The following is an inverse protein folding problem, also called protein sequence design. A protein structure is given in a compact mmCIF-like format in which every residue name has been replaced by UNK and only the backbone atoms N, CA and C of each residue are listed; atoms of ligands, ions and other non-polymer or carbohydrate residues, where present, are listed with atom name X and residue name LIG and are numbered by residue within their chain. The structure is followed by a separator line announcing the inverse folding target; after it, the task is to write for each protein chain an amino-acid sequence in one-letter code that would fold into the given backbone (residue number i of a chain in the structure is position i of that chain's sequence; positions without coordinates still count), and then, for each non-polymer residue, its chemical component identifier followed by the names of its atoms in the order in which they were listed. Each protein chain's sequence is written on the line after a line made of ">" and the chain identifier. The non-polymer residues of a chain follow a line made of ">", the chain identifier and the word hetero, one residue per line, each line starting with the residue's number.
data_IF_101153365930
#
_entry.id   IF_101153365930
#
_cell.length_a   1.000
_cell.length_b   1.000
_cell.length_c   1.000
_cell.angle_alpha   90.00
_cell.angle_beta   90.00
_cell.angle_gamma   90.00
#
_symmetry.space_group_name_H-M   'P 1'
#
loop_
_entity.id
_entity.type
_entity.pdbx_description
1 polymer ?
#
# COMPACT_ATOMS: atom_id res chain seq x y z
N UNK A 1 4.92 -29.44 21.61
CA UNK A 1 4.46 -28.88 20.25
C UNK A 1 5.22 -29.31 19.42
N UNK A 2 3.90 -30.02 18.30
CA UNK A 2 4.28 -30.69 17.42
C UNK A 2 4.89 -30.00 15.95
N UNK A 3 5.93 -30.19 15.68
CA UNK A 3 7.14 -30.13 14.41
C UNK A 3 6.51 -29.54 12.94
N UNK A 4 5.32 -30.21 12.55
CA UNK A 4 4.97 -30.00 11.67
C UNK A 4 3.59 -29.24 11.54
N UNK A 5 3.20 -27.74 12.23
CA UNK A 5 2.06 -27.26 11.11
C UNK A 5 2.86 -26.21 9.68
N UNK A 6 2.56 -26.90 8.91
CA UNK A 6 2.52 -26.22 7.61
C UNK A 6 2.67 -24.74 7.89
N UNK A 7 3.04 -23.77 7.74
CA UNK A 7 2.99 -22.34 8.05
C UNK A 7 2.05 -22.11 6.10
N UNK A 8 0.71 -21.94 6.33
CA UNK A 8 -0.02 -21.27 4.95
C UNK A 8 0.75 -19.77 4.92
N UNK A 9 1.62 -20.10 3.28
CA UNK A 9 2.04 -19.02 3.11
C UNK A 9 0.98 -17.84 2.13
N UNK A 10 -0.25 -18.30 1.58
CA UNK A 10 -1.47 -17.62 1.01
C UNK A 10 -2.29 -17.70 1.93
N UNK A 11 -2.96 -16.46 3.29
CA UNK A 11 -3.65 -16.80 4.07
C UNK A 11 -4.82 -15.63 4.10
N UNK A 12 -5.08 -14.82 2.62
CA UNK A 12 -6.03 -14.03 2.84
C UNK A 12 -6.29 -12.91 1.27
N UNK A 13 -6.83 -12.03 1.08
CA UNK A 13 -7.82 -11.80 0.03
C UNK A 13 -6.63 -9.96 0.03
N UNK A 14 -5.53 -9.69 0.22
CA UNK A 14 -4.80 -8.81 0.01
C UNK A 14 -5.58 -7.52 0.51
N UNK A 15 -6.01 -6.45 -0.12
CA UNK A 15 -6.09 -5.09 0.13
C UNK A 15 -7.90 -5.33 1.04
N UNK A 16 -8.54 -6.38 0.80
CA UNK A 16 -9.88 -6.43 1.60
C UNK A 16 -9.89 -7.32 2.94
N UNK A 17 -8.13 -7.66 3.25
CA UNK A 17 -7.70 -8.00 4.84
C UNK A 17 -7.67 -6.30 5.51
N UNK A 18 -8.26 -5.48 4.92
CA UNK A 18 -7.78 -3.73 6.01
C UNK A 18 -9.37 -4.05 6.76
N UNK A 19 -9.34 -3.19 7.60
CA UNK A 19 -10.34 -3.24 8.76
C UNK A 19 -11.59 -2.07 7.79
N UNK A 20 -12.47 -2.51 7.84
CA UNK A 20 -13.75 -1.84 7.58
C UNK A 20 -14.10 -0.64 7.85
N UNK A 21 -14.16 0.17 7.02
CA UNK A 21 -13.85 2.10 7.24
C UNK A 21 -14.93 2.38 8.11
N UNK A 22 -15.93 2.00 8.27
CA UNK A 22 -17.06 2.44 9.20
C UNK A 22 -16.40 2.07 10.89
N UNK A 23 -15.25 0.88 10.90
CA UNK A 23 -14.97 0.96 12.54
C UNK A 23 -13.72 1.83 12.45
N UNK A 24 -12.93 1.59 11.41
CA UNK A 24 -11.77 2.55 11.53
C UNK A 24 -12.01 3.97 11.61
N UNK A 25 -13.08 4.37 10.99
CA UNK A 25 -13.61 6.03 11.19
C UNK A 25 -13.76 6.49 12.86
N UNK A 26 -14.45 5.78 13.28
CA UNK A 26 -15.22 5.68 14.65
C UNK A 26 -13.97 5.74 15.86
N UNK A 27 -12.51 5.14 15.64
CA UNK A 27 -11.51 5.35 16.38
C UNK A 27 -10.57 6.69 16.10
N UNK A 28 -10.63 6.92 14.66
CA UNK A 28 -10.05 8.08 14.17
C UNK A 28 -10.30 9.34 14.36
N UNK A 29 -11.80 9.47 14.90
CA UNK A 29 -12.49 10.77 15.07
C UNK A 29 -12.17 11.18 17.05
N UNK A 30 -11.98 9.67 17.30
CA UNK A 30 -11.50 10.27 19.35
C UNK A 30 -9.55 10.60 19.30
N UNK A 31 -9.16 10.46 18.16
CA UNK A 31 -7.47 10.71 18.13
C UNK A 31 -7.83 12.41 18.25
N UNK A 32 -6.59 12.87 19.38
CA UNK A 32 -6.62 13.99 19.52
C UNK A 32 -5.82 14.82 18.16
N UNK A 33 -6.52 15.68 17.95
CA UNK A 33 -6.05 16.78 16.39
C UNK A 33 -5.04 17.64 17.46
N UNK A 34 -3.98 17.79 16.55
CA UNK A 34 -3.25 18.92 16.75
C UNK A 34 -3.58 20.10 16.00
N UNK A 35 -3.21 21.37 16.45
CA UNK A 35 -3.33 22.23 15.53
C UNK A 35 -3.46 22.02 13.83
N UNK A 36 -4.69 22.62 13.22
CA UNK A 36 -4.56 22.05 11.73
C UNK A 36 -2.83 23.26 11.22
N UNK A 37 -1.96 22.54 10.80
CA UNK A 37 -0.98 22.86 9.66
C UNK A 37 -1.65 22.79 8.97
N UNK A 38 -1.76 24.25 8.21
CA UNK A 38 -1.58 25.07 6.68
C UNK A 38 -0.90 24.53 5.93
N UNK A 39 0.37 23.57 5.77
CA UNK A 39 1.01 23.02 4.78
C UNK A 39 0.27 21.55 4.43
N UNK A 40 -0.12 20.90 5.37
CA UNK A 40 -1.03 19.29 5.49
C UNK A 40 -2.16 19.90 4.45
N UNK A 41 -2.24 19.00 3.20
CA UNK A 41 -2.64 19.60 2.36
C UNK A 41 -3.88 18.73 1.97
N UNK A 42 -3.55 17.78 2.27
CA UNK A 42 -3.96 16.77 2.19
C UNK A 42 -3.90 15.16 3.48
N UNK A 43 -4.89 14.90 4.32
CA UNK A 43 -4.97 14.14 5.55
C UNK A 43 -5.78 13.35 5.27
N UNK A 44 -6.30 12.81 7.20
CA UNK A 44 -7.95 12.09 7.34
C UNK A 44 -9.06 12.72 6.62
N UNK A 45 -9.30 14.47 6.51
CA UNK A 45 -10.31 14.88 6.56
C UNK A 45 -10.87 14.92 4.76
N UNK A 46 -9.81 14.34 3.79
CA UNK A 46 -10.02 14.24 2.57
C UNK A 46 -10.23 12.68 2.15
N UNK A 47 -9.88 11.52 2.81
CA UNK A 47 -9.89 10.08 2.50
C UNK A 47 -9.05 9.77 1.36
N UNK A 48 -8.52 10.78 1.10
CA UNK A 48 -7.61 10.34 -0.13
C UNK A 48 -6.27 9.16 -0.26
N UNK A 49 -5.65 9.01 -1.47
CA UNK A 49 -4.89 7.93 -1.33
C UNK A 49 -3.62 8.06 -0.02
N UNK A 50 -3.41 9.56 0.06
CA UNK A 50 -2.00 9.41 0.35
C UNK A 50 -1.82 10.57 1.22
N UNK A 51 -1.40 11.24 2.33
CA UNK A 51 -1.07 12.47 3.11
C UNK A 51 -0.05 13.07 2.05
N UNK A 52 -0.08 14.74 1.78
CA UNK A 52 0.73 15.21 1.03
C UNK A 52 0.75 16.43 2.16
N UNK A 53 1.85 16.58 2.04
CA UNK A 53 2.68 17.69 2.76
C UNK A 53 3.57 18.93 1.98
N UNK A 54 3.52 20.09 1.99
CA UNK A 54 3.90 21.06 1.47
C UNK A 54 5.49 21.23 2.12
N UNK A 55 6.44 21.93 1.28
CA UNK A 55 7.85 21.71 1.78
C UNK A 55 7.91 23.15 1.41
N UNK A 56 7.50 23.41 0.57
CA UNK A 56 8.04 25.12 -0.69
C UNK A 56 6.78 25.34 -1.31
N UNK A 57 6.97 26.28 -1.74
CA UNK A 57 5.51 26.94 -2.37
C UNK A 57 5.20 25.74 -3.83
N UNK A 58 6.40 25.10 -4.29
CA UNK A 58 5.92 23.98 -5.51
C UNK A 58 6.51 23.09 -5.34
N UNK A 59 6.59 22.29 -3.96
CA UNK A 59 7.10 21.01 -3.88
C UNK A 59 6.33 20.74 -2.92
N UNK A 60 5.61 19.58 -3.17
CA UNK A 60 5.18 18.75 -1.87
C UNK A 60 5.64 17.60 -1.62
N UNK A 61 5.70 16.63 -0.63
CA UNK A 61 5.77 15.33 0.02
C UNK A 61 4.68 14.36 0.02
N UNK A 62 4.36 13.52 -0.73
CA UNK A 62 3.51 12.85 -0.82
C UNK A 62 4.08 11.52 -0.32
N UNK A 63 3.26 10.93 1.03
CA UNK A 63 3.50 9.63 1.81
C UNK A 63 2.33 8.69 1.78
N UNK A 64 3.17 7.53 1.95
CA UNK A 64 2.14 6.48 1.74
C UNK A 64 2.23 5.33 2.77
N UNK A 65 1.72 4.53 2.85
CA UNK A 65 1.81 3.18 3.35
C UNK A 65 0.50 2.50 3.28
N UNK A 66 1.05 0.99 2.49
CA UNK A 66 0.39 0.35 2.87
C UNK A 66 1.10 -1.34 2.31
N UNK A 67 0.48 -2.21 3.58
CA UNK A 67 1.11 -3.53 3.39
C UNK A 67 -0.36 -4.51 3.66
N UNK A 68 -0.04 -5.75 3.61
CA UNK A 68 -1.57 -6.44 3.39
C UNK A 68 -0.05 -8.76 3.47
N UNK A 69 -1.22 -9.71 3.97
CA UNK A 69 -0.81 -10.63 3.73
C UNK A 69 -1.05 -11.11 2.49
N UNK A 70 -0.26 -11.97 2.36
CA UNK A 70 -0.14 -12.84 0.64
C UNK A 70 -1.39 -13.38 -0.06
N UNK A 71 -1.95 -13.07 -0.90
CA UNK A 71 -3.23 -12.95 -1.85
C UNK A 71 -2.96 -13.99 -3.00
N UNK A 72 -1.37 -14.69 -3.16
CA UNK A 72 -1.12 -15.37 -4.59
C UNK A 72 0.21 -16.38 -4.14
N UNK A 73 0.36 -17.56 -4.50
CA UNK A 73 1.00 -18.35 -3.98
C UNK A 73 2.60 -18.38 -3.95
N UNK A 74 3.11 -17.57 -5.38
CA UNK A 74 4.08 -17.05 -5.74
C UNK A 74 4.77 -16.07 -4.85
N UNK A 75 5.90 -16.38 -4.12
CA UNK A 75 6.27 -15.33 -3.04
C UNK A 75 7.12 -13.65 -4.00
N UNK A 76 7.16 -13.92 -5.22
CA UNK A 76 7.82 -13.24 -5.93
C UNK A 76 6.76 -11.93 -6.64
N UNK A 77 5.72 -12.36 -7.50
CA UNK A 77 4.51 -11.94 -7.98
C UNK A 77 3.65 -11.29 -6.77
N UNK A 78 3.50 -11.90 -5.39
CA UNK A 78 3.36 -11.24 -4.43
C UNK A 78 3.89 -9.98 -4.13
N UNK A 79 5.39 -10.15 -3.91
CA UNK A 79 5.88 -8.61 -3.48
C UNK A 79 6.12 -8.06 -4.88
N UNK A 80 5.77 -8.51 -5.83
CA UNK A 80 5.28 -7.14 -7.01
C UNK A 80 4.05 -6.58 -6.80
N UNK A 81 3.42 -7.55 -6.53
CA UNK A 81 1.72 -7.02 -6.50
C UNK A 81 1.41 -5.74 -4.92
N UNK A 82 2.22 -6.59 -4.10
CA UNK A 82 2.67 -5.53 -2.82
C UNK A 82 3.16 -3.93 -3.43
N UNK A 83 3.83 -4.05 -3.48
CA UNK A 83 4.96 -2.30 -4.04
C UNK A 83 3.62 -2.42 -5.11
N UNK A 84 3.42 -2.69 -6.23
CA UNK A 84 2.59 -1.87 -7.09
C UNK A 84 1.55 -1.50 -6.57
N UNK A 85 0.90 -2.19 -5.61
CA UNK A 85 -0.48 -1.59 -5.00
C UNK A 85 0.15 -0.22 -3.86
N UNK A 86 1.04 -0.03 -2.98
CA UNK A 86 1.88 0.67 -2.35
C UNK A 86 2.35 2.32 -3.72
N UNK A 87 2.53 1.78 -4.46
CA UNK A 87 3.41 2.81 -5.34
C UNK A 87 2.01 3.88 -6.06
N UNK A 88 1.13 3.16 -5.87
CA UNK A 88 -0.11 3.30 -7.25
C UNK A 88 -0.84 4.69 -6.22
N UNK A 89 -0.97 4.68 -5.00
CA UNK A 89 -1.16 5.84 -3.89
C UNK A 89 -0.61 7.15 -4.65
N UNK A 90 0.80 7.41 -4.67
CA UNK A 90 1.80 8.49 -5.16
C UNK A 90 1.09 8.98 -6.26
N UNK A 91 1.18 7.95 -7.10
CA UNK A 91 0.30 8.39 -8.92
C UNK A 91 -1.43 8.75 -8.59
N UNK A 92 -2.29 8.03 -7.94
CA UNK A 92 -3.27 8.47 -7.49
C UNK A 92 -3.31 10.01 -7.40
N UNK A 93 -2.40 11.07 -6.09
CA UNK A 93 -2.04 11.76 -6.11
C UNK A 93 -1.23 12.97 -6.91
N UNK A 94 -1.04 12.06 -8.26
CA UNK A 94 -0.29 12.75 -9.56
C UNK A 94 0.70 13.11 -9.05
N UNK A 95 1.95 12.39 -7.95
CA UNK A 95 3.39 12.18 -8.09
C UNK A 95 3.89 11.42 -8.22
N UNK A 96 5.15 11.95 -8.38
CA UNK A 96 6.37 10.97 -8.70
C UNK A 96 7.27 9.87 -7.79
N UNK A 97 6.99 8.79 -8.14
CA UNK A 97 7.76 8.25 -6.85
C UNK A 97 9.46 8.58 -6.37
N UNK A 98 10.04 8.08 -5.26
CA UNK A 98 11.60 9.02 -4.78
C UNK A 98 11.69 7.84 -4.27
N UNK A 99 11.06 7.30 -3.14
CA UNK A 99 12.18 6.63 -2.24
C UNK A 99 10.85 5.80 -1.63
N UNK A 100 11.06 4.07 -1.62
CA UNK A 100 10.23 3.20 -0.83
C UNK A 100 11.11 2.83 0.38
N UNK A 101 10.24 1.95 1.39
CA UNK A 101 10.76 1.39 2.31
C UNK A 101 10.35 0.28 2.81
N UNK A 102 10.96 -0.97 2.80
CA UNK A 102 10.29 -2.34 2.96
C UNK A 102 9.48 -2.58 4.21
N UNK A 103 8.42 -2.89 4.33
CA UNK A 103 7.50 -3.26 5.55
C UNK A 103 7.46 -4.61 5.44
N UNK A 104 7.80 -5.56 6.53
CA UNK A 104 7.67 -6.94 6.58
C UNK A 104 7.26 -7.38 7.86
N UNK A 105 6.59 -8.12 7.57
CA UNK A 105 6.58 -8.89 8.89
C UNK A 105 6.50 -10.76 8.35
N UNK A 106 7.52 -11.50 8.73
CA UNK A 106 7.63 -12.61 8.88
C UNK A 106 8.18 -13.96 9.63
N UNK A 107 7.21 -15.11 9.20
CA UNK A 107 7.75 -16.00 10.43
C UNK A 107 9.14 -16.64 10.31
N UNK A 108 9.77 -16.33 11.77
CA UNK A 108 11.43 -16.80 11.74
C UNK A 108 11.64 -18.25 11.35
N UNK A 109 10.14 -19.11 11.46
CA UNK A 109 10.55 -20.95 11.23
C UNK A 109 10.45 -20.90 9.73
N UNK A 110 9.89 -20.19 8.84
CA UNK A 110 9.77 -20.01 7.57
C UNK A 110 11.23 -19.82 6.22
N UNK A 111 11.15 -20.42 5.38
CA UNK A 111 12.70 -20.48 4.57
C UNK A 111 12.55 -19.02 4.23
N UNK A 112 13.80 -18.42 4.51
CA UNK A 112 14.55 -16.99 4.01
C UNK A 112 14.21 -16.95 2.69
N UNK A 113 14.36 -18.14 1.93
CA UNK A 113 14.30 -17.83 0.14
C UNK A 113 13.24 -17.03 -0.04
N UNK A 114 11.69 -17.74 0.46
CA UNK A 114 10.89 -16.81 0.26
C UNK A 114 10.89 -15.32 0.50
N UNK A 115 11.52 -15.06 1.63
CA UNK A 115 11.47 -13.57 2.00
C UNK A 115 12.46 -12.88 1.04
N UNK A 116 13.63 -13.58 0.43
CA UNK A 116 14.19 -13.47 -0.50
C UNK A 116 13.21 -12.80 -1.89
N UNK A 117 12.65 -13.85 -2.42
CA UNK A 117 11.66 -13.69 -3.85
C UNK A 117 10.69 -12.46 -3.53
N UNK A 118 10.12 -12.52 -2.09
CA UNK A 118 9.34 -11.34 -2.09
C UNK A 118 10.18 -9.74 -2.11
N UNK A 119 11.28 -9.88 -1.53
CA UNK A 119 12.07 -8.93 -1.89
C UNK A 119 12.33 -8.02 -2.92
N UNK A 120 12.81 -9.44 -3.90
CA UNK A 120 13.38 -8.97 -5.17
C UNK A 120 12.14 -8.71 -6.04
N UNK A 121 10.57 -9.13 -5.78
CA UNK A 121 9.55 -8.70 -6.45
C UNK A 121 9.34 -7.17 -6.11
N UNK A 122 9.76 -6.66 -4.89
CA UNK A 122 9.23 -5.55 -4.98
C UNK A 122 10.29 -4.57 -4.93
N UNK A 123 11.61 -4.75 -4.89
CA UNK A 123 12.78 -4.10 -5.35
C UNK A 123 12.60 -3.83 -7.15
N UNK A 124 12.39 -4.58 -7.42
CA UNK A 124 12.18 -4.58 -9.02
C UNK A 124 10.93 -3.82 -9.82
N UNK A 125 9.73 -3.57 -8.85
CA UNK A 125 8.89 -2.52 -8.74
C UNK A 125 9.23 -1.42 -8.65
N UNK A 126 10.07 -1.02 -7.81
CA UNK A 126 10.42 -0.12 -6.96
C UNK A 126 11.27 0.63 -8.10
N UNK A 127 12.30 0.04 -8.90
CA UNK A 127 13.10 0.52 -9.97
C UNK A 127 12.49 0.55 -11.05
N UNK A 128 11.31 0.29 -11.10
CA UNK A 128 10.39 0.08 -12.65
C UNK A 128 9.42 1.71 -12.55
N UNK A 129 9.16 1.70 -11.18
CA UNK A 129 8.59 2.87 -10.96
C UNK A 129 10.10 4.74 -11.37
N UNK A 130 10.84 3.97 -11.17
CA UNK A 130 11.94 4.95 -10.93
C UNK A 130 12.60 5.78 -9.57
N UNK A 131 11.92 4.96 -9.12
CA UNK A 131 12.04 5.03 -7.43
C UNK A 131 13.67 3.62 -6.93
N UNK A 132 13.77 4.62 -5.31
CA UNK A 132 15.01 4.09 -4.98
C UNK A 132 14.87 3.42 -3.54
N UNK A 133 14.61 2.05 -3.63
CA UNK A 133 14.42 1.15 -2.29
C UNK A 133 15.33 1.87 -1.16
N UNK A 134 14.85 1.90 -0.10
CA UNK A 134 16.16 3.14 0.48
C UNK A 134 16.63 1.96 2.09
N UNK A 135 15.58 1.04 1.91
CA UNK A 135 15.94 0.17 3.60
C UNK A 135 14.46 -0.49 4.16
N UNK A 136 13.86 -0.42 5.21
CA UNK A 136 12.91 -1.09 5.98
C UNK A 136 13.25 -1.76 6.67
N UNK A 137 11.63 -1.89 7.62
CA UNK A 137 11.95 -2.81 9.02
C UNK A 137 11.04 -4.18 8.69
N UNK A 138 11.61 -5.27 9.21
CA UNK A 138 11.41 -6.41 9.61
C UNK A 138 11.12 -6.90 11.10
N UNK A 139 10.03 -7.39 11.65
CA UNK A 139 9.68 -7.94 12.79
C UNK A 139 9.01 -9.77 11.99
N UNK A 140 9.66 -9.95 13.39
CA UNK A 140 9.35 -11.88 13.66
C UNK A 140 7.69 -11.39 13.58
N UNK A 141 7.19 -12.51 13.06
CA UNK A 141 5.34 -12.26 13.41
C UNK A 141 4.83 -14.21 12.88
N UNK A 142 3.47 -14.14 13.32
CA UNK A 142 3.25 -15.47 12.91
C UNK A 142 2.49 -15.90 11.53
N UNK A 143 2.90 -14.93 10.17
CA UNK A 143 2.12 -14.88 9.42
C UNK A 143 2.74 -13.65 8.58
N UNK A 144 3.03 -13.84 7.15
CA UNK A 144 3.49 -13.18 6.11
C UNK A 144 2.62 -12.21 5.84
N UNK A 145 3.82 -10.51 5.75
CA UNK A 145 2.89 -9.29 5.86
C UNK A 145 4.45 -8.79 4.82
N UNK A 146 3.81 -8.11 3.86
CA UNK A 146 4.65 -7.25 3.17
C UNK A 146 4.03 -6.15 2.59
N UNK A 147 4.57 -4.90 2.27
CA UNK A 147 4.19 -3.64 1.69
C UNK A 147 5.40 -2.36 1.57
N UNK A 148 5.13 -1.49 1.54
CA UNK A 148 6.15 -0.49 1.21
C UNK A 148 5.79 0.61 1.99
N UNK A 149 6.18 1.34 2.71
CA UNK A 149 6.08 3.12 3.15
C UNK A 149 6.75 3.54 1.84
N UNK A 150 5.95 4.45 1.02
CA UNK A 150 6.63 5.37 -0.23
C UNK A 150 6.49 6.94 0.15
N UNK A 151 7.84 7.41 -0.51
CA UNK A 151 7.54 8.75 -0.66
C UNK A 151 7.30 9.17 -1.90
N UNK A 152 7.23 9.81 -2.37
CA UNK A 152 6.98 11.09 -3.89
C UNK A 152 6.96 12.29 -3.29
N UNK A 153 7.18 12.67 -4.63
CA UNK A 153 6.99 14.60 -4.76
C UNK A 153 5.78 14.98 -5.57
N UNK A 154 5.25 16.24 -5.12
CA UNK A 154 4.16 16.50 -6.59
C UNK A 154 4.54 18.19 -6.22
N UNK A 155 4.04 18.55 -7.35
CA UNK A 155 3.68 20.00 -7.26
C UNK A 155 2.32 20.30 -6.84
N UNK A 156 2.41 21.32 -5.42
CA UNK A 156 1.12 21.66 -4.99
C UNK A 156 -0.20 21.93 -5.94
N UNK A 157 0.15 22.76 -7.41
CA UNK A 157 -0.63 22.87 -8.16
C UNK A 157 -1.38 22.27 -8.75
N UNK A 158 -0.95 20.77 -8.84
CA UNK A 158 -1.21 19.78 -9.97
C UNK A 158 -1.07 18.51 -9.31
N UNK A 159 -2.06 19.10 -7.79
CA UNK A 159 -2.14 17.76 -6.80
C UNK A 159 -3.76 17.04 -7.44
N UNK A 160 -3.49 15.85 -7.49
CA UNK A 160 -5.24 15.42 -8.02
C UNK A 160 -5.77 14.69 -6.47
N UNK A 161 -6.65 15.61 -6.34
CA UNK A 161 -7.95 15.14 -5.25
C UNK A 161 -9.01 14.31 -5.30
N UNK A 162 -9.58 13.19 -4.00
CA UNK A 162 -10.62 12.79 -4.48
C UNK A 162 -11.78 13.56 -4.76
N UNK A 163 -12.14 14.68 -4.11
CA UNK A 163 -13.36 16.02 -4.48
C UNK A 163 -12.89 17.09 -5.53
N UNK A 164 -12.17 16.64 -6.40
CA UNK A 164 -11.84 17.22 -7.38
C UNK A 164 -12.63 17.09 -8.66
N UNK A 165 -13.68 16.34 -8.85
CA UNK A 165 -14.87 16.45 -9.78
C UNK A 165 -15.79 17.34 -9.99
N UNK A 166 -15.64 17.49 -11.08
CA UNK A 166 -16.97 18.23 -11.41
C UNK A 166 -18.22 17.98 -12.60
N UNK A 167 -19.76 18.00 -12.10
CA UNK A 167 -20.97 18.11 -12.90
C UNK A 167 -20.25 18.14 -14.27
N UNK A 168 -20.36 16.81 -15.15
CA UNK A 168 -20.24 17.29 -16.56
C UNK A 168 -18.74 16.75 -17.23
N UNK A 169 -17.88 16.35 -16.08
CA UNK A 169 -16.79 15.30 -16.45
C UNK A 169 -17.37 13.77 -17.04
N UNK A 170 -16.35 13.82 -17.65
CA UNK A 170 -16.37 12.17 -18.36
C UNK A 170 -15.41 11.15 -17.58
N UNK A 171 -15.92 10.18 -16.79
CA UNK A 171 -15.10 8.98 -16.39
C UNK A 171 -14.47 8.39 -17.30
N UNK A 172 -13.10 7.53 -16.97
CA UNK A 172 -12.63 6.83 -17.79
C UNK A 172 -12.42 5.93 -17.26
N UNK A 173 -12.74 4.67 -17.15
CA UNK A 173 -12.21 3.23 -16.91
C UNK A 173 -11.10 2.40 -17.67
N UNK A 174 -9.75 2.36 -17.08
CA UNK A 174 -8.47 2.33 -17.79
C UNK A 174 -8.06 0.77 -17.87
N UNK A 175 -9.03 -0.17 -16.95
CA UNK A 175 -8.56 -1.38 -16.91
C UNK A 175 -10.10 -1.95 -16.08
N UNK A 176 -10.48 -2.94 -16.42
CA UNK A 176 -11.53 -4.19 -16.23
C UNK A 176 -11.77 -4.25 -14.47
N UNK A 177 -13.21 -3.77 -13.88
CA UNK A 177 -13.69 -4.43 -12.85
C UNK A 177 -13.58 -5.28 -12.55
N UNK A 178 -13.28 -5.71 -11.10
CA UNK A 178 -13.60 -7.19 -10.26
C UNK A 178 -12.56 -7.70 -10.16
N UNK A 179 -11.16 -7.57 -10.11
CA UNK A 179 -9.88 -7.85 -9.33
C UNK A 179 -10.08 -8.06 -7.56
N UNK A 180 -10.93 -7.44 -7.20
CA UNK A 180 -11.23 -7.72 -5.88
C UNK A 180 -12.11 -9.16 -5.87
N UNK A 181 -12.84 -9.32 -6.57
CA UNK A 181 -14.25 -10.68 -5.98
C UNK A 181 -12.92 -11.61 -6.61
N UNK A 182 -12.55 -11.83 -8.27
CA UNK A 182 -12.09 -12.94 -8.70
C UNK A 182 -10.81 -13.20 -7.48
N UNK A 183 -9.65 -12.24 -7.12
CA UNK A 183 -8.51 -12.26 -6.48
C UNK A 183 -9.18 -13.03 -4.84
N UNK A 184 -10.53 -12.47 -4.31
CA UNK A 184 -11.20 -13.04 -3.00
C UNK A 184 -11.61 -13.97 -3.38
N UNK A 185 -12.72 -14.51 -4.14
CA UNK A 185 -13.69 -15.39 -4.32
C UNK A 185 -12.75 -16.46 -4.63
N UNK A 186 -11.95 -16.15 -5.81
CA UNK A 186 -11.63 -17.75 -5.96
C UNK A 186 -10.81 -18.98 -4.42
N UNK A 187 -9.77 -17.51 -3.89
CA UNK A 187 -9.28 -18.14 -2.76
C UNK A 187 -10.31 -18.70 -1.92
N UNK A 188 -11.01 -18.25 -1.81
CA UNK A 188 -12.15 -19.14 -0.78
C UNK A 188 -12.94 -20.36 -1.36
N UNK A 189 -13.19 -20.23 -2.95
CA UNK A 189 -14.11 -20.96 -3.38
C UNK A 189 -13.70 -22.49 -4.26
N UNK A 190 -11.94 -23.11 -4.26
CA UNK A 190 -11.33 -23.56 -4.70
C UNK A 190 -11.36 -24.55 -3.54
N UNK A 191 -11.39 -25.91 -4.37
CA UNK A 191 -11.77 -27.11 -3.36
C UNK A 191 -9.90 -27.65 -2.71
#
# INVERSE_FOLDING_TARGET
>A
MSKDEKIVFCTGGGCTAKLGAGVLSRILEKLPRGEKDPNLLVGYDSRDDAAVYRVTENLALVQTVDFFPPMVDDPYTFGQIAAANALSDVYAMGGEVKTALNLVCFPENMDLNVLGEILRGGAEKVAEAGGILAGGHSIADTGVKYGLSVTGLVDPHHLYANDAGQPGDKLLLTKALGVGLLCTCLLYTSP
#
